data_IF_883798091677
#
_entry.id   IF_883798091677
#
_cell.length_a   1.000
_cell.length_b   1.000
_cell.length_c   1.000
_cell.angle_alpha   90.00
_cell.angle_beta   90.00
_cell.angle_gamma   90.00
#
_symmetry.space_group_name_H-M   'P 1'
#
loop_
_entity.id
_entity.type
_entity.pdbx_description
1 polymer ?
#
# COMPACT_ATOMS: atom_id res chain seq x y z
N UNK A 1 -16.88 -7.04 -7.00
CA UNK A 1 -17.45 -7.16 -8.34
C UNK A 1 -18.26 -8.69 -8.64
N UNK A 2 -19.70 -8.00 -8.92
CA UNK A 2 -20.35 -8.52 -9.03
C UNK A 2 -21.22 -8.66 -10.35
N UNK A 3 -21.25 -10.15 -11.13
CA UNK A 3 -22.30 -10.53 -12.08
C UNK A 3 -23.26 -10.95 -11.68
N UNK A 4 -24.49 -10.17 -12.12
CA UNK A 4 -26.06 -10.75 -12.01
C UNK A 4 -26.60 -10.96 -13.40
N UNK A 5 -27.40 -11.99 -13.37
CA UNK A 5 -28.67 -12.05 -14.84
C UNK A 5 -29.68 -11.93 -14.04
N UNK A 6 -30.73 -11.06 -14.70
CA UNK A 6 -31.98 -11.05 -14.37
C UNK A 6 -32.96 -11.83 -15.24
N UNK A 7 -33.50 -12.83 -15.21
CA UNK A 7 -34.26 -13.14 -16.01
C UNK A 7 -35.68 -12.93 -16.56
N UNK A 8 -36.18 -12.34 -15.81
CA UNK A 8 -37.27 -11.36 -15.73
C UNK A 8 -36.87 -10.28 -16.99
N UNK A 9 -35.86 -9.59 -17.27
CA UNK A 9 -35.53 -8.83 -18.38
C UNK A 9 -34.49 -9.40 -19.45
N UNK A 10 -33.98 -10.91 -19.56
CA UNK A 10 -33.14 -11.26 -20.19
C UNK A 10 -31.91 -10.51 -20.06
N UNK A 11 -31.59 -9.81 -19.36
CA UNK A 11 -30.37 -8.77 -19.12
C UNK A 11 -29.11 -9.34 -17.73
N UNK A 12 -27.64 -9.11 -18.63
CA UNK A 12 -26.83 -9.02 -17.49
C UNK A 12 -26.21 -7.89 -17.10
N UNK A 13 -25.75 -7.82 -15.98
CA UNK A 13 -25.32 -6.88 -15.26
C UNK A 13 -23.88 -6.65 -14.45
N UNK A 14 -23.07 -5.57 -14.84
CA UNK A 14 -21.72 -6.08 -14.25
C UNK A 14 -21.52 -4.65 -12.63
N UNK A 15 -21.69 -5.37 -11.63
CA UNK A 15 -21.56 -4.00 -10.36
C UNK A 15 -19.99 -3.94 -10.14
N UNK A 16 -19.07 -3.04 -10.14
CA UNK A 16 -17.57 -3.32 -10.09
C UNK A 16 -17.26 -2.87 -8.43
N UNK A 17 -18.15 -2.32 -7.63
CA UNK A 17 -17.87 -1.81 -5.91
C UNK A 17 -17.09 -1.05 -6.52
N UNK A 18 -16.33 -0.89 -5.41
CA UNK A 18 -14.98 -0.53 -5.18
C UNK A 18 -14.14 -1.25 -6.33
N UNK A 19 -13.20 -0.74 -6.79
CA UNK A 19 -12.29 -1.80 -7.65
C UNK A 19 -10.73 -0.66 -8.36
N UNK A 20 -9.99 -1.61 -8.56
CA UNK A 20 -8.84 -1.18 -9.56
C UNK A 20 -8.69 -1.98 -10.46
N UNK A 21 -8.79 -1.54 -11.79
CA UNK A 21 -9.20 -2.82 -13.12
C UNK A 21 -7.38 -3.12 -13.22
N UNK A 22 -7.46 -4.47 -13.42
CA UNK A 22 -6.11 -4.79 -14.08
C UNK A 22 -6.64 -5.73 -15.23
N UNK A 23 -5.99 -5.73 -15.83
CA UNK A 23 -5.68 -6.62 -17.56
C UNK A 23 -5.77 -8.28 -17.15
N UNK A 24 -5.55 -8.59 -15.92
CA UNK A 24 -5.73 -9.77 -15.75
C UNK A 24 -6.96 -10.30 -15.35
N UNK A 25 -8.50 -9.09 -14.82
CA UNK A 25 -9.69 -8.99 -14.80
C UNK A 25 -10.13 -9.48 -15.90
N UNK A 26 -9.67 -9.61 -17.45
CA UNK A 26 -10.07 -9.82 -18.67
C UNK A 26 -9.64 -11.32 -19.05
N UNK A 27 -8.74 -11.59 -18.41
CA UNK A 27 -8.00 -13.27 -18.95
C UNK A 27 -8.56 -14.26 -17.87
N UNK A 28 -8.35 -15.35 -18.41
CA UNK A 28 -8.52 -16.62 -17.91
C UNK A 28 -7.59 -16.64 -16.49
N UNK A 29 -8.21 -17.51 -15.07
CA UNK A 29 -9.39 -17.69 -14.96
C UNK A 29 -11.09 -17.31 -15.12
N UNK A 30 -10.80 -15.43 -15.34
CA UNK A 30 -11.85 -14.82 -15.30
C UNK A 30 -12.90 -15.42 -15.77
N UNK A 31 -14.27 -15.07 -15.41
CA UNK A 31 -15.25 -15.86 -16.15
C UNK A 31 -15.81 -14.42 -16.80
N UNK A 32 -15.04 -12.76 -16.89
CA UNK A 32 -15.41 -12.02 -17.57
C UNK A 32 -14.71 -12.08 -19.24
N UNK A 33 -13.83 -13.15 -19.23
CA UNK A 33 -13.59 -14.07 -20.57
C UNK A 33 -14.71 -13.86 -21.27
N UNK A 34 -16.01 -15.03 -20.90
CA UNK A 34 -16.74 -15.42 -21.92
C UNK A 34 -17.78 -14.47 -22.20
N UNK A 35 -17.75 -12.69 -22.12
CA UNK A 35 -18.02 -11.23 -22.55
C UNK A 35 -17.10 -11.07 -23.40
N UNK A 36 -15.84 -11.60 -24.01
CA UNK A 36 -15.01 -10.58 -24.19
C UNK A 36 -14.48 -11.63 -25.90
N UNK A 37 -14.59 -11.03 -27.06
CA UNK A 37 -14.23 -11.85 -28.43
C UNK A 37 -12.50 -11.90 -28.10
N UNK A 38 -12.60 -13.51 -28.34
CA UNK A 38 -11.36 -14.04 -28.95
C UNK A 38 -11.31 -13.32 -30.47
N UNK A 39 -10.08 -13.37 -30.62
CA UNK A 39 -9.72 -12.76 -32.47
C UNK A 39 -10.34 -14.11 -33.58
N UNK A 40 -11.11 -14.99 -32.63
CA UNK A 40 -11.24 -16.46 -33.46
C UNK A 40 -13.16 -16.39 -33.50
N UNK A 41 -12.68 -16.70 -34.99
CA UNK A 41 -14.56 -16.48 -35.57
C UNK A 41 -15.66 -17.34 -34.91
N UNK A 42 -16.74 -17.06 -35.32
CA UNK A 42 -17.83 -17.51 -35.17
C UNK A 42 -19.24 -17.52 -33.74
N UNK A 43 -18.38 -17.76 -32.68
CA UNK A 43 -19.58 -17.50 -32.11
C UNK A 43 -20.01 -16.13 -30.96
N UNK A 44 -21.75 -16.32 -30.95
CA UNK A 44 -22.31 -14.98 -30.43
C UNK A 44 -21.71 -15.10 -28.74
N UNK A 45 -20.95 -14.23 -28.47
CA UNK A 45 -20.88 -13.87 -27.21
C UNK A 45 -22.40 -12.96 -26.50
N UNK A 46 -22.16 -13.72 -24.92
CA UNK A 46 -23.25 -13.15 -24.22
C UNK A 46 -22.98 -11.45 -24.19
N UNK A 47 -23.51 -10.81 -23.72
CA UNK A 47 -23.71 -9.43 -23.70
C UNK A 47 -23.88 -8.60 -22.31
N UNK A 48 -22.92 -8.07 -21.69
CA UNK A 48 -23.02 -6.94 -20.39
C UNK A 48 -24.17 -6.16 -21.49
N UNK A 49 -25.34 -5.69 -20.80
CA UNK A 49 -26.32 -4.54 -20.88
C UNK A 49 -25.91 -3.66 -20.09
N UNK A 50 -25.50 -3.49 -18.68
CA UNK A 50 -25.32 -2.29 -17.87
C UNK A 50 -23.95 -2.39 -17.10
N UNK A 51 -22.91 -1.58 -17.24
CA UNK A 51 -22.10 -1.70 -15.80
C UNK A 51 -22.35 -0.26 -14.90
N UNK A 52 -22.44 -0.88 -13.77
CA UNK A 52 -22.57 0.08 -12.22
C UNK A 52 -21.00 0.24 -12.20
N UNK A 53 -20.15 0.92 -12.40
CA UNK A 53 -18.76 1.36 -12.82
C UNK A 53 -18.53 2.14 -11.08
N UNK A 54 -17.66 1.70 -10.56
CA UNK A 54 -16.61 2.57 -9.82
C UNK A 54 -16.15 4.19 -10.52
N UNK A 55 -16.55 5.49 -10.20
CA UNK A 55 -16.57 6.43 -10.78
C UNK A 55 -15.88 7.29 -9.72
N UNK A 56 -14.96 6.81 -8.48
CA UNK A 56 -14.22 7.46 -7.68
C UNK A 56 -12.58 8.68 -8.23
N UNK A 57 -12.54 7.89 -9.00
CA UNK A 57 -11.47 9.09 -10.33
C UNK A 57 -11.92 9.20 -11.47
N UNK A 58 -12.89 9.11 -11.77
CA UNK A 58 -13.39 9.16 -13.13
C UNK A 58 -13.07 10.66 -14.37
N UNK A 59 -11.97 11.39 -13.83
CA UNK A 59 -11.77 12.05 -14.35
C UNK A 59 -9.96 12.38 -14.82
N UNK A 60 -9.65 12.94 -15.55
CA UNK A 60 -8.38 13.18 -16.55
C UNK A 60 -7.25 14.29 -15.61
N UNK A 61 -7.39 14.74 -14.57
CA UNK A 61 -6.58 15.12 -13.89
C UNK A 61 -6.34 14.26 -12.37
N UNK A 62 -6.90 12.99 -12.76
CA UNK A 62 -6.17 11.78 -11.51
C UNK A 62 -5.11 11.12 -12.47
N UNK A 63 -4.01 11.20 -12.53
CA UNK A 63 -3.24 10.11 -12.46
C UNK A 63 -2.03 9.30 -11.42
N UNK A 64 -2.55 8.43 -11.51
CA UNK A 64 -1.53 7.36 -10.81
C UNK A 64 -0.29 6.78 -11.02
N UNK A 65 0.59 6.40 -9.91
CA UNK A 65 1.95 5.50 -10.52
C UNK A 65 1.22 4.05 -9.98
N UNK A 66 1.83 3.26 -10.79
CA UNK A 66 1.48 1.50 -10.87
C UNK A 66 1.76 0.89 -9.12
N UNK A 67 0.96 0.53 -8.91
CA UNK A 67 1.28 -0.21 -7.16
C UNK A 67 2.91 -0.78 -7.08
N UNK A 68 2.83 -1.36 -8.53
CA UNK A 68 4.37 -1.51 -8.36
C UNK A 68 5.62 -1.19 -8.25
N UNK A 69 5.40 0.43 -9.00
CA UNK A 69 6.57 1.55 -8.95
C UNK A 69 6.83 2.17 -7.45
N UNK A 70 5.46 2.31 -6.96
CA UNK A 70 5.42 3.01 -5.98
C UNK A 70 5.76 2.05 -4.49
N UNK A 71 6.04 0.69 -4.60
CA UNK A 71 6.35 -0.19 -3.51
C UNK A 71 7.91 -0.06 -3.77
N UNK A 72 8.10 -0.36 -5.15
CA UNK A 72 9.83 -0.04 -5.35
C UNK A 72 10.55 1.02 -4.99
N UNK A 73 9.93 2.13 -5.11
CA UNK A 73 10.29 3.87 -4.84
C UNK A 73 10.34 3.41 -3.70
N UNK A 74 9.47 2.92 -2.33
CA UNK A 74 9.50 2.77 -1.26
C UNK A 74 10.41 1.56 -0.35
N UNK A 75 10.60 0.57 -0.72
CA UNK A 75 11.56 -0.54 -0.69
C UNK A 75 12.90 0.40 -0.80
N UNK A 76 13.85 1.14 -2.40
CA UNK A 76 14.90 1.74 -2.55
C UNK A 76 14.82 3.19 -1.19
N UNK A 77 13.73 3.52 -0.67
CA UNK A 77 13.89 4.75 -0.04
C UNK A 77 14.36 3.85 1.51
N UNK A 78 13.75 2.82 1.72
CA UNK A 78 12.96 2.21 3.66
C UNK A 78 14.82 1.52 3.37
N UNK A 79 15.41 0.67 1.96
CA UNK A 79 16.64 0.20 2.25
C UNK A 79 17.90 0.96 2.49
N UNK A 80 17.85 2.80 1.75
CA UNK A 80 18.75 3.57 2.41
C UNK A 80 18.84 3.93 3.68
N UNK A 81 17.58 3.91 3.97
CA UNK A 81 17.44 4.07 5.50
C UNK A 81 18.21 2.69 6.50
N UNK A 82 18.06 1.80 6.29
CA UNK A 82 18.09 0.48 7.04
C UNK A 82 19.65 0.20 6.81
N UNK A 83 20.31 0.74 5.72
CA UNK A 83 21.82 0.64 5.27
C UNK A 83 22.18 1.36 6.19
N UNK A 84 22.40 2.68 6.38
CA UNK A 84 22.59 3.86 7.27
C UNK A 84 22.51 3.21 8.90
N UNK A 85 21.33 3.14 9.40
CA UNK A 85 20.73 2.47 10.69
C UNK A 85 20.09 1.39 10.54
N UNK A 86 20.67 0.58 11.01
CA UNK A 86 20.08 -0.71 10.70
C UNK A 86 19.14 -0.60 11.80
N UNK A 87 18.94 -0.29 12.94
CA UNK A 87 17.33 -0.19 13.96
C UNK A 87 17.13 0.75 13.81
N UNK A 88 16.18 1.70 12.77
CA UNK A 88 15.87 2.64 12.26
C UNK A 88 13.87 1.84 12.33
N UNK A 89 13.04 2.14 13.13
CA UNK A 89 11.63 1.89 13.01
C UNK A 89 11.05 2.27 11.95
N UNK A 90 10.66 1.06 11.04
CA UNK A 90 9.77 1.39 9.99
C UNK A 90 8.24 1.06 10.14
N UNK A 91 7.47 2.09 10.02
CA UNK A 91 6.25 2.59 10.51
C UNK A 91 5.29 2.33 9.01
N UNK A 92 4.41 1.80 9.12
CA UNK A 92 3.34 1.43 7.76
C UNK A 92 2.34 2.04 8.16
N UNK A 93 1.06 3.40 7.37
CA UNK A 93 0.05 3.95 7.94
C UNK A 93 -1.42 3.04 7.41
N UNK A 94 -2.39 2.07 8.15
CA UNK A 94 -3.59 1.32 7.63
C UNK A 94 -4.33 2.12 8.18
N UNK A 95 -5.71 2.22 7.40
CA UNK A 95 -7.02 2.72 8.04
C UNK A 95 -7.70 1.70 8.64
N UNK A 96 -8.26 0.23 8.37
CA UNK A 96 -8.59 -0.71 8.63
C UNK A 96 -8.48 -2.07 8.07
N UNK A 97 -8.91 -2.39 6.74
CA UNK A 97 -8.51 -3.02 5.38
C UNK A 97 -7.57 -2.45 4.45
N UNK A 98 -6.89 -2.85 3.72
CA UNK A 98 -5.94 -2.25 2.71
C UNK A 98 -5.06 -1.59 3.00
N UNK A 99 -4.06 -1.82 1.59
CA UNK A 99 -1.99 -1.56 1.57
C UNK A 99 -1.43 -2.81 2.35
N UNK A 100 -2.00 -3.78 2.60
CA UNK A 100 -1.45 -4.55 2.59
C UNK A 100 -0.40 -5.77 1.67
N UNK A 101 -0.31 -5.28 0.28
CA UNK A 101 0.26 -5.37 -0.84
C UNK A 101 1.70 -4.34 -0.52
N UNK A 102 1.44 -3.04 -0.10
CA UNK A 102 2.38 -2.09 0.71
C UNK A 102 3.07 -2.81 1.83
N UNK A 103 2.52 -2.79 2.86
CA UNK A 103 3.54 -3.71 3.90
C UNK A 103 4.14 -4.82 3.67
N UNK A 104 3.18 -5.70 2.63
CA UNK A 104 4.35 -7.27 2.46
C UNK A 104 5.32 -6.67 1.35
N UNK A 105 5.44 -5.95 0.43
CA UNK A 105 5.94 -5.89 -0.30
C UNK A 105 7.79 -4.95 0.43
N UNK A 106 7.26 -4.20 1.33
CA UNK A 106 8.38 -3.94 2.13
C UNK A 106 8.89 -5.00 3.12
N UNK A 107 7.48 -6.21 3.73
CA UNK A 107 8.37 -6.74 4.52
C UNK A 107 9.11 -8.31 3.87
N UNK A 108 8.86 -8.47 2.76
CA UNK A 108 9.03 -9.21 1.72
C UNK A 108 10.20 -9.53 1.25
N UNK A 109 10.66 -8.00 0.37
CA UNK A 109 11.89 -7.58 0.02
C UNK A 109 13.17 -7.58 0.55
N UNK A 110 12.55 -6.74 2.01
CA UNK A 110 13.38 -6.48 3.08
C UNK A 110 13.99 -7.43 4.36
N UNK A 111 12.99 -8.43 4.06
CA UNK A 111 12.43 -9.27 5.43
C UNK A 111 12.76 -8.62 6.49
N UNK A 112 11.45 -8.20 6.54
CA UNK A 112 11.36 -7.70 8.26
C UNK A 112 10.35 -8.10 8.82
N UNK A 113 10.40 -8.18 9.89
CA UNK A 113 8.88 -9.00 10.96
C UNK A 113 7.75 -7.78 10.95
N UNK A 114 7.07 -8.25 10.90
CA UNK A 114 5.95 -6.91 10.99
C UNK A 114 4.60 -6.60 11.96
N UNK A 115 4.70 -6.16 12.95
CA UNK A 115 3.81 -5.74 14.30
C UNK A 115 2.69 -5.77 13.34
N UNK A 116 1.23 -6.21 14.00
CA UNK A 116 0.33 -5.51 13.42
C UNK A 116 -0.93 -5.65 15.11
N UNK A 117 -1.34 -3.94 15.30
CA UNK A 117 -2.42 -3.99 16.48
C UNK A 117 -3.10 -5.07 16.38
N UNK A 118 -3.81 -5.37 17.41
CA UNK A 118 -5.22 -6.71 17.86
C UNK A 118 -5.70 -6.43 16.68
N UNK A 119 -6.83 -5.60 16.21
CA UNK A 119 -7.76 -5.25 15.07
C UNK A 119 -7.47 -5.61 13.97
N UNK A 120 -6.55 -4.83 13.72
CA UNK A 120 -5.68 -5.31 12.23
C UNK A 120 -5.05 -6.56 11.92
N UNK A 121 -4.65 -7.29 12.86
CA UNK A 121 -4.06 -8.40 13.21
C UNK A 121 -5.29 -9.89 12.76
N UNK A 122 -6.50 -8.98 13.30
CA UNK A 122 -7.84 -9.78 13.29
C UNK A 122 -8.01 -9.69 11.99
N UNK A 123 -8.71 -8.70 11.56
CA UNK A 123 -8.62 -8.41 9.99
C UNK A 123 -8.42 -9.38 9.43
N UNK A 124 -6.80 -8.92 8.97
CA UNK A 124 -6.09 -9.94 7.92
C UNK A 124 -5.75 -11.00 8.20
N UNK A 125 -6.17 -11.41 9.48
CA UNK A 125 -6.67 -13.50 9.30
C UNK A 125 -7.79 -13.53 8.85
N UNK A 126 -8.93 -13.20 9.08
CA UNK A 126 -10.20 -13.04 8.24
C UNK A 126 -10.16 -13.16 6.83
N UNK A 127 -9.33 -11.91 6.82
CA UNK A 127 -9.60 -11.88 5.00
C UNK A 127 -8.21 -13.04 4.12
N UNK A 128 -7.37 -13.37 4.79
CA UNK A 128 -6.54 -14.82 4.45
C UNK A 128 -7.23 -15.55 4.56
N UNK A 129 -8.03 -16.07 5.66
CA UNK A 129 -8.98 -17.28 5.60
C UNK A 129 -10.61 -17.08 4.66
N UNK A 130 -10.39 -16.21 4.44
CA UNK A 130 -11.39 -15.56 3.45
C UNK A 130 -10.52 -16.00 2.37
N UNK A 131 -9.93 -16.07 1.63
CA UNK A 131 -8.80 -16.43 0.28
C UNK A 131 -8.02 -15.27 -0.54
N UNK A 132 -7.90 -14.35 0.71
CA UNK A 132 -6.54 -13.28 0.30
C UNK A 132 -5.45 -13.58 0.28
N UNK A 133 -5.08 -13.88 -0.83
CA UNK A 133 -3.54 -13.89 -0.74
C UNK A 133 -2.39 -13.39 -0.54
N UNK A 134 -2.76 -12.06 -0.92
CA UNK A 134 -1.57 -10.79 -0.12
C UNK A 134 -1.66 -10.80 1.66
N UNK A 135 -2.81 -10.82 2.14
CA UNK A 135 -3.03 -11.59 3.69
C UNK A 135 -2.16 -12.92 3.77
N UNK A 136 -2.58 -13.64 3.24
CA UNK A 136 -1.83 -15.17 3.65
C UNK A 136 -0.85 -15.17 3.35
N UNK A 137 0.13 -14.01 2.68
CA UNK A 137 1.67 -13.96 2.83
C UNK A 137 1.81 -13.08 3.60
N UNK A 138 1.25 -11.97 3.71
CA UNK A 138 2.02 -11.34 4.56
C UNK A 138 1.99 -11.86 6.56
N UNK A 139 0.62 -12.32 6.96
CA UNK A 139 1.18 -13.59 8.10
C UNK A 139 2.13 -14.34 8.22
N UNK A 140 3.21 -14.46 7.32
CA UNK A 140 4.30 -15.22 7.58
C UNK A 140 5.40 -14.20 7.82
N UNK A 141 5.17 -13.12 7.83
CA UNK A 141 6.32 -12.32 8.16
C UNK A 141 6.16 -11.62 9.91
N UNK A 142 4.37 -11.67 10.12
CA UNK A 142 3.72 -10.73 11.42
C UNK A 142 4.35 -12.04 12.52
N UNK A 143 5.10 -10.76 13.50
CA UNK A 143 5.39 -11.22 14.89
C UNK A 143 4.38 -11.05 16.22
N UNK A 144 4.01 -11.42 17.37
CA UNK A 144 3.20 -11.43 18.23
C UNK A 144 3.48 -10.25 19.28
N UNK A 145 4.69 -9.90 19.03
CA UNK A 145 5.35 -8.58 19.69
C UNK A 145 5.71 -7.68 19.37
N UNK A 146 5.13 -6.66 19.39
CA UNK A 146 6.24 -5.02 18.78
C UNK A 146 7.74 -5.21 19.03
N UNK A 147 7.96 -6.04 20.34
CA UNK A 147 9.53 -5.92 20.61
C UNK A 147 10.51 -6.32 19.56
N UNK A 148 9.33 -7.59 18.54
CA UNK A 148 10.23 -8.53 17.75
C UNK A 148 10.07 -8.11 16.26
N UNK A 149 10.02 -6.64 16.32
CA UNK A 149 9.29 -6.27 14.71
C UNK A 149 10.11 -5.00 14.29
N UNK A 150 10.16 -5.22 13.11
CA UNK A 150 11.23 -3.97 12.55
C UNK A 150 9.65 -2.97 11.89
N UNK A 151 8.84 -3.42 11.82
CA UNK A 151 7.76 -2.82 10.69
C UNK A 151 6.53 -2.70 11.32
N UNK A 152 6.24 -1.60 11.63
CA UNK A 152 4.90 -1.31 12.71
C UNK A 152 3.86 -1.05 11.93
N UNK A 153 2.49 -1.70 11.86
CA UNK A 153 1.53 -1.08 10.85
C UNK A 153 0.71 0.18 12.16
N UNK A 154 0.62 1.26 12.40
CA UNK A 154 0.15 1.49 12.89
C UNK A 154 -2.05 2.52 12.26
N UNK A 155 -2.76 3.06 13.47
CA UNK A 155 -3.96 3.89 12.71
C UNK A 155 -3.00 4.62 11.48
N UNK A 156 -3.71 5.37 11.00
CA UNK A 156 -3.29 6.71 9.96
C UNK A 156 -3.09 7.91 10.50
N UNK A 157 -4.66 8.06 11.58
CA UNK A 157 -4.32 9.33 12.31
C UNK A 157 -3.26 9.57 12.98
N UNK A 158 -2.26 8.32 13.43
CA UNK A 158 -1.44 8.51 14.02
C UNK A 158 0.21 8.78 13.43
N UNK A 159 -0.23 8.56 11.99
CA UNK A 159 1.30 8.83 11.21
C UNK A 159 1.32 10.29 10.91
N UNK A 160 1.72 11.45 11.54
CA UNK A 160 2.14 12.43 12.24
C UNK A 160 3.12 12.92 12.89
N UNK A 161 3.99 14.16 12.83
CA UNK A 161 5.01 14.01 13.82
C UNK A 161 4.77 13.91 15.29
N UNK A 162 3.49 14.75 15.55
CA UNK A 162 2.97 14.52 16.97
C UNK A 162 2.75 13.07 17.44
N UNK A 163 1.71 12.50 16.68
CA UNK A 163 1.70 11.14 16.45
C UNK A 163 3.11 9.88 17.26
N UNK A 164 4.21 9.90 16.04
CA UNK A 164 5.18 9.36 16.02
C UNK A 164 5.64 10.09 17.15
N UNK A 165 6.04 10.93 17.55
CA UNK A 165 6.66 11.60 18.57
C UNK A 165 6.21 11.13 20.06
N UNK A 166 5.02 10.72 20.17
CA UNK A 166 4.27 9.90 20.94
C UNK A 166 4.66 8.71 21.01
N UNK A 167 4.31 8.18 19.67
CA UNK A 167 4.48 6.86 19.60
C UNK A 167 6.23 6.03 20.05
N UNK A 168 7.27 6.53 19.56
CA UNK A 168 8.38 6.66 20.01
C UNK A 168 8.73 6.86 21.41
N UNK A 169 8.38 7.86 22.22
CA UNK A 169 8.35 7.79 23.42
C UNK A 169 7.50 6.44 24.49
N UNK A 170 6.75 5.91 23.31
CA UNK A 170 5.69 4.61 24.11
C UNK A 170 6.39 3.52 24.12
N UNK A 171 7.09 3.19 22.55
CA UNK A 171 8.06 2.64 22.45
C UNK A 171 9.58 2.55 23.40
N UNK A 172 9.84 3.47 24.33
CA UNK A 172 11.07 3.93 25.66
C UNK A 172 12.00 3.48 24.32
N UNK A 173 13.20 3.09 25.00
CA UNK A 173 14.46 3.14 24.70
C UNK A 173 14.44 1.75 24.13
N UNK A 174 15.57 1.41 23.00
CA UNK A 174 15.45 0.06 22.38
C UNK A 174 15.73 -0.99 23.48
N UNK A 175 15.68 -2.14 23.24
CA UNK A 175 15.20 -3.57 24.53
C UNK A 175 16.02 -4.15 23.77
N UNK A 176 16.90 -5.07 25.13
CA UNK A 176 17.90 -6.27 25.07
C UNK A 176 18.00 -6.69 24.15
N UNK A 177 16.39 -7.25 23.54
CA UNK A 177 16.17 -8.49 23.24
C UNK A 177 15.87 -8.14 21.59
N UNK A 178 16.06 -6.86 20.94
CA UNK A 178 15.84 -6.06 19.86
C UNK A 178 16.51 -6.82 18.78
N UNK A 179 16.38 -7.55 17.83
CA UNK A 179 16.77 -8.03 16.90
C UNK A 179 18.03 -7.75 15.98
N UNK A 180 18.05 -6.26 16.43
CA UNK A 180 18.92 -5.27 15.80
C UNK A 180 20.17 -5.43 16.55
N UNK A 181 20.21 -6.25 17.69
CA UNK A 181 21.12 -5.42 18.84
C UNK A 181 22.57 -6.41 18.70
N UNK A 182 23.56 -5.90 17.94
CA UNK A 182 25.00 -6.02 18.08
C UNK A 182 25.79 -4.94 18.56
N UNK A 183 25.47 -3.53 18.61
CA UNK A 183 25.82 -2.99 19.23
C UNK A 183 25.87 -2.24 21.28
N UNK A 184 26.64 -2.25 21.57
CA UNK A 184 26.01 -1.87 23.07
C UNK A 184 26.54 -0.49 23.02
N UNK A 185 25.36 0.17 23.52
CA UNK A 185 25.41 1.57 23.82
C UNK A 185 24.69 2.85 22.73
N UNK A 186 23.86 3.30 23.10
CA UNK A 186 23.73 4.47 23.10
C UNK A 186 22.08 4.48 23.73
N UNK A 187 21.94 6.13 24.50
CA UNK A 187 20.57 6.34 25.50
C UNK A 187 19.53 7.29 24.24
N UNK A 188 19.77 6.59 22.86
CA UNK A 188 19.00 7.30 21.89
C UNK A 188 17.77 6.61 21.60
N UNK A 189 16.39 7.20 21.22
CA UNK A 189 15.47 7.05 20.99
C UNK A 189 15.22 6.49 19.35
N UNK A 190 14.37 5.31 19.14
CA UNK A 190 14.78 5.10 17.90
C UNK A 190 14.52 5.80 16.72
N UNK A 191 15.34 6.16 15.67
CA UNK A 191 14.89 6.89 14.49
C UNK A 191 13.42 6.28 13.69
N UNK A 192 12.82 6.72 12.90
CA UNK A 192 11.30 6.41 12.44
C UNK A 192 10.89 7.20 11.41
N UNK A 193 11.43 5.94 10.24
CA UNK A 193 10.82 6.11 9.17
C UNK A 193 9.13 5.72 8.84
N UNK A 194 8.67 6.75 8.48
CA UNK A 194 7.10 6.52 8.42
C UNK A 194 6.43 6.37 6.62
N UNK A 195 5.78 6.20 6.81
CA UNK A 195 5.03 5.50 5.21
C UNK A 195 3.59 5.44 5.53
N UNK A 196 3.48 6.87 4.50
CA UNK A 196 1.78 7.15 4.75
C UNK A 196 0.82 6.96 3.17
N UNK A 197 0.77 5.73 2.73
CA UNK A 197 0.62 5.15 1.33
C UNK A 197 -1.18 5.55 1.37
N UNK A 198 -0.82 6.45 0.51
CA UNK A 198 -2.39 7.57 0.24
C UNK A 198 -2.49 7.83 -1.06
N UNK A 199 -3.75 7.89 -1.67
CA UNK A 199 -4.41 8.02 -2.78
C UNK A 199 -3.89 9.22 -3.26
N UNK A 200 -4.54 9.91 -4.62
CA UNK A 200 -4.20 11.41 -5.15
C UNK A 200 -4.14 12.46 -3.74
N UNK A 201 -2.68 13.36 -4.02
CA UNK A 201 -3.34 14.79 -4.04
C UNK A 201 -3.01 15.72 -4.72
N UNK A 202 -4.58 16.48 -5.10
CA UNK A 202 -3.92 17.40 -6.26
C UNK A 202 -2.32 18.54 -5.41
N UNK A 203 -1.30 18.90 -6.21
CA UNK A 203 -0.50 19.85 -5.90
C UNK A 203 -0.57 20.62 -6.81
N UNK A 204 -1.28 22.13 -6.06
CA UNK A 204 -0.55 23.73 -6.82
C UNK A 204 1.15 23.65 -6.37
N UNK A 205 2.07 23.78 -7.36
CA UNK A 205 2.99 24.18 -7.07
C UNK A 205 3.87 24.98 -5.98
N UNK A 206 3.61 24.69 -4.60
CA UNK A 206 3.99 25.75 -4.46
C UNK A 206 5.49 25.38 -2.66
N UNK A 207 6.20 25.71 -3.23
CA UNK A 207 7.28 25.41 -2.48
C UNK A 207 7.89 24.05 -2.87
N UNK A 208 8.84 23.77 -3.53
CA UNK A 208 10.04 23.30 -3.42
C UNK A 208 10.47 23.23 -2.28
N UNK A 209 10.54 23.09 -1.04
CA UNK A 209 11.92 23.43 0.35
C UNK A 209 12.95 22.23 -0.34
N UNK A 210 14.17 22.71 -0.65
CA UNK A 210 15.59 22.23 -1.07
C UNK A 210 16.00 20.61 -0.24
N UNK A 211 17.19 20.11 -1.11
CA UNK A 211 17.93 19.26 -0.84
C UNK A 211 17.48 17.48 -0.27
N UNK A 212 17.35 16.95 -1.34
CA UNK A 212 18.29 15.35 -1.48
C UNK A 212 16.81 15.25 -2.98
N UNK A 213 17.75 14.28 -3.78
CA UNK A 213 17.34 13.97 -5.38
C UNK A 213 16.02 13.58 -4.79
N UNK A 214 14.83 13.56 -5.97
CA UNK A 214 13.66 13.34 -5.87
C UNK A 214 13.42 12.17 -5.50
N UNK A 215 12.67 11.43 -4.86
CA UNK A 215 13.00 10.04 -4.52
C UNK A 215 11.94 9.70 -5.69
N UNK A 216 12.35 8.00 -5.68
CA UNK A 216 12.19 7.78 -7.51
C UNK A 216 10.78 7.35 -7.33
N UNK A 217 9.97 7.20 -8.35
CA UNK A 217 8.46 6.99 -8.49
C UNK A 217 7.65 7.48 -8.07
N UNK A 218 7.87 9.10 -7.49
CA UNK A 218 7.08 10.32 -7.48
C UNK A 218 6.79 10.31 -5.70
N UNK A 219 7.60 9.67 -5.12
CA UNK A 219 7.59 9.46 -3.22
C UNK A 219 8.11 10.62 -3.02
N UNK A 220 7.38 11.80 -2.05
CA UNK A 220 7.93 12.69 -1.02
C UNK A 220 7.83 13.05 -0.11
N UNK A 221 8.50 13.40 0.84
CA UNK A 221 8.67 13.24 2.09
C UNK A 221 7.81 14.71 2.50
N UNK A 222 6.86 14.05 3.32
CA UNK A 222 6.12 15.13 3.57
C UNK A 222 6.08 15.98 5.14
N UNK A 223 6.68 15.11 5.97
CA UNK A 223 6.90 16.07 7.08
C UNK A 223 8.65 15.20 7.89
N UNK A 224 8.99 16.24 8.40
CA UNK A 224 10.33 15.90 9.36
C UNK A 224 10.65 16.96 10.45
N UNK A 225 10.95 15.93 11.42
CA UNK A 225 11.13 16.23 12.61
C UNK A 225 12.39 16.00 13.41
N UNK A 226 13.46 16.16 13.55
CA UNK A 226 14.96 15.16 14.32
C UNK A 226 14.24 14.30 13.38
N UNK A 227 14.78 12.76 13.87
CA UNK A 227 15.06 11.64 13.13
C UNK A 227 13.77 10.85 12.78
N UNK A 228 12.60 11.80 12.68
CA UNK A 228 11.38 11.36 12.56
C UNK A 228 11.28 11.93 11.27
N UNK A 229 11.11 11.19 9.65
CA UNK A 229 10.70 10.75 8.29
C UNK A 229 9.63 10.57 8.13
N UNK A 230 8.69 11.03 7.45
CA UNK A 230 7.41 10.91 7.01
C UNK A 230 7.12 10.63 5.53
N UNK A 231 7.31 9.52 4.95
CA UNK A 231 6.87 9.71 3.22
C UNK A 231 5.56 9.14 2.93
N UNK A 232 4.99 10.25 2.17
CA UNK A 232 3.86 9.89 1.75
C UNK A 232 3.24 10.42 0.63
N UNK A 233 2.32 10.59 -0.13
CA UNK A 233 1.69 10.94 -1.68
C UNK A 233 2.98 10.37 -2.71
N UNK A 234 2.23 9.79 -3.83
CA UNK A 234 2.93 9.23 -4.86
C UNK A 234 2.28 10.40 -6.17
N UNK A 235 3.59 10.65 -6.86
CA UNK A 235 3.10 11.95 -7.64
C UNK A 235 4.16 11.48 -8.83
N UNK A 236 3.59 11.53 -10.00
CA UNK A 236 3.57 10.93 -11.07
C UNK A 236 4.53 12.36 -11.96
N UNK A 237 5.80 12.56 -11.63
CA UNK A 237 6.36 13.61 -11.79
C UNK A 237 6.83 13.70 -13.88
N UNK A 238 7.05 12.59 -13.31
CA UNK A 238 7.88 12.28 -15.01
C UNK A 238 7.40 11.31 -16.05
N UNK A 239 6.44 10.77 -15.90
CA UNK A 239 6.32 9.64 -16.59
C UNK A 239 5.13 9.79 -17.15
N UNK A 240 5.35 10.06 -18.52
CA UNK A 240 4.80 10.81 -20.00
C UNK A 240 3.15 9.46 -20.27
N UNK A 241 2.06 9.96 -20.55
CA UNK A 241 1.07 9.46 -21.18
C UNK A 241 0.75 7.72 -21.37
N UNK A 242 -0.23 7.27 -20.90
CA UNK A 242 -0.76 6.03 -21.30
C UNK A 242 -0.89 5.23 -20.16
N UNK A 243 -2.10 4.91 -19.23
CA UNK A 243 -2.25 4.09 -18.24
C UNK A 243 -3.05 4.81 -17.21
N UNK A 244 -4.57 4.70 -17.28
CA UNK A 244 -5.70 5.14 -16.19
C UNK A 244 -5.98 3.82 -15.49
N UNK A 245 -4.59 3.71 -14.28
CA UNK A 245 -5.00 2.75 -13.72
C UNK A 245 -5.52 3.22 -12.54
N UNK A 246 -6.38 3.06 -11.83
CA UNK A 246 -7.25 3.25 -10.30
C UNK A 246 -6.45 3.65 -8.97
N UNK A 247 -6.83 3.40 -8.15
CA UNK A 247 -5.84 4.16 -6.40
C UNK A 247 -6.09 2.53 -6.40
N UNK A 248 -5.04 2.13 -4.83
CA UNK A 248 -5.10 1.46 -3.77
C UNK A 248 -6.41 1.36 -3.32
N UNK A 249 -6.97 0.47 -3.00
CA UNK A 249 -7.67 -0.59 -1.91
C UNK A 249 -6.89 -0.94 -1.36
#
# INVERSE_FOLDING_TARGET
MFLFYVPSKQRTYLHTGDFRYTPSMLTHPSILTNYISDNSASKKLPRIHSIFLDTTYCSSQYDFPNQVDVIHGALEVTRDYLIKDPTILVVCGMYSIGKERFTLGLASELNLKVWLPNNQNRLIKLAAQGGCSVCKELLQYVVDSSHKAQLHVLPMQQLNVAGLVQYQKKLGNRLPIDPFHNSPTFPKLRSILGWRPTGWSHRQSNNAQSSIRPPPNGIVLEQKKGDIHIYGKFSDGYMFRTRSHFVFF
#
